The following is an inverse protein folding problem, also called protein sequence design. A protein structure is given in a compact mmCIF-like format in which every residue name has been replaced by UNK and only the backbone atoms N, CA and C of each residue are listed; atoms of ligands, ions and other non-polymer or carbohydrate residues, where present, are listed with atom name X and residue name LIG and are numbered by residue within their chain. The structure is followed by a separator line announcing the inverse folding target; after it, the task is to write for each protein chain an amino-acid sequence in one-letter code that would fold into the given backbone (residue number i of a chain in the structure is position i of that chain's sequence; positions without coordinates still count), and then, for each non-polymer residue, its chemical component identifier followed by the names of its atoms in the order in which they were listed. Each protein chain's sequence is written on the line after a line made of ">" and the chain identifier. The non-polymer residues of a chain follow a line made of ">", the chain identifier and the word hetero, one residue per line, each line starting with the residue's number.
data_IF_302119049436
#
_entry.id   IF_302119049436
#
_cell.length_a   1.000
_cell.length_b   1.000
_cell.length_c   1.000
_cell.angle_alpha   90.00
_cell.angle_beta   90.00
_cell.angle_gamma   90.00
#
_symmetry.space_group_name_H-M   'P 1'
#
loop_
_entity.id
_entity.type
_entity.pdbx_description
1 polymer ?
#
# COMPACT_ATOMS: atom_id res chain seq x y z
N UNK A 1 21.06 -12.23 3.69
CA UNK A 1 20.10 -11.74 3.37
C UNK A 1 20.42 -10.09 2.88
N UNK A 2 21.13 -9.59 1.92
CA UNK A 2 21.03 -7.90 1.69
C UNK A 2 20.03 -7.19 1.66
N UNK A 3 19.53 -6.55 2.56
CA UNK A 3 18.42 -5.54 2.90
C UNK A 3 18.82 -4.47 2.35
N UNK A 4 18.22 -3.94 1.25
CA UNK A 4 18.65 -2.30 0.37
C UNK A 4 17.67 -1.46 1.61
N UNK A 5 18.02 -0.43 1.88
CA UNK A 5 17.45 0.90 2.34
C UNK A 5 17.18 1.57 1.49
N UNK A 6 15.54 1.52 0.72
CA UNK A 6 15.08 2.77 0.26
C UNK A 6 13.56 2.60 -0.14
N UNK A 7 13.01 3.63 0.30
CA UNK A 7 11.54 3.47 0.53
C UNK A 7 10.79 3.86 -1.13
N UNK A 8 11.04 3.19 -2.02
CA UNK A 8 10.56 3.10 -2.96
C UNK A 8 9.02 2.39 -2.99
N UNK A 9 7.97 3.42 -2.84
CA UNK A 9 6.36 2.28 -2.83
C UNK A 9 6.76 1.83 -4.64
N UNK A 10 6.96 2.00 -5.32
CA UNK A 10 7.15 1.54 -6.62
C UNK A 10 7.69 -0.02 -6.54
N UNK A 11 8.72 -0.20 -5.84
CA UNK A 11 9.83 -1.46 -6.14
C UNK A 11 8.88 -2.59 -5.01
N UNK A 12 7.70 -2.31 -4.13
CA UNK A 12 6.90 -3.00 -3.54
C UNK A 12 6.00 -3.42 -4.89
N UNK A 13 5.39 -2.51 -5.03
CA UNK A 13 4.38 -2.87 -6.42
C UNK A 13 5.16 -3.94 -7.79
N UNK A 14 6.16 -3.92 -7.56
CA UNK A 14 7.24 -4.26 -9.20
C UNK A 14 7.43 -5.87 -8.43
N UNK A 15 7.21 -5.73 -7.20
CA UNK A 15 7.61 -7.22 -6.43
C UNK A 15 6.27 -8.20 -6.34
N UNK A 16 5.27 -7.22 -5.61
CA UNK A 16 4.23 -8.16 -5.20
C UNK A 16 3.10 -8.27 -6.58
N UNK A 17 2.96 -7.17 -7.31
CA UNK A 17 1.93 -7.10 -8.57
C UNK A 17 2.62 -7.22 -9.89
N UNK A 18 3.63 -7.69 -10.52
CA UNK A 18 4.16 -7.40 -11.46
C UNK A 18 3.69 -7.21 -12.51
N UNK A 19 2.27 -7.95 -12.75
CA UNK A 19 1.19 -8.06 -13.55
C UNK A 19 0.02 -6.68 -13.80
N UNK A 20 0.35 -5.78 -12.34
CA UNK A 20 -0.23 -4.85 -12.51
C UNK A 20 0.38 -3.49 -13.44
N UNK A 21 1.83 -3.74 -12.82
CA UNK A 21 2.83 -2.71 -13.31
C UNK A 21 2.76 -2.74 -14.92
N UNK A 22 3.02 -4.06 -15.68
CA UNK A 22 3.07 -4.62 -16.94
C UNK A 22 1.56 -3.65 -17.25
N UNK A 23 0.52 -3.35 -17.07
CA UNK A 23 -0.46 -2.77 -17.62
C UNK A 23 -0.24 -1.44 -17.95
N UNK A 24 0.20 -0.96 -16.40
CA UNK A 24 0.12 0.43 -16.46
C UNK A 24 1.44 1.16 -17.30
N UNK A 25 2.71 -0.13 -17.19
CA UNK A 25 4.29 0.51 -17.92
C UNK A 25 4.48 -0.01 -19.42
N UNK A 26 3.21 -0.61 -20.00
CA UNK A 26 3.03 -1.32 -21.30
C UNK A 26 4.18 -1.84 -21.88
N UNK A 27 5.22 -2.63 -21.02
CA UNK A 27 6.34 -3.69 -21.01
C UNK A 27 5.61 -5.04 -21.23
N UNK A 28 6.05 -6.20 -22.16
CA UNK A 28 5.93 -7.12 -22.16
C UNK A 28 6.66 -8.22 -21.24
N UNK A 29 5.64 -8.64 -19.87
CA UNK A 29 5.79 -9.69 -19.37
C UNK A 29 6.06 -10.80 -19.77
N UNK A 30 7.30 -11.65 -19.55
CA UNK A 30 7.48 -13.09 -19.75
C UNK A 30 7.04 -14.09 -18.90
N UNK A 31 5.81 -15.08 -19.10
CA UNK A 31 5.41 -16.04 -17.93
C UNK A 31 6.59 -16.76 -17.98
N UNK A 32 6.68 -16.88 -16.70
CA UNK A 32 7.20 -18.86 -15.98
C UNK A 32 6.19 -19.53 -15.80
N UNK A 33 5.82 -20.78 -16.59
CA UNK A 33 4.80 -21.22 -16.41
C UNK A 33 4.23 -22.39 -15.31
N UNK A 34 3.99 -21.99 -13.55
CA UNK A 34 3.64 -22.50 -12.80
C UNK A 34 3.01 -21.59 -11.84
N UNK A 35 1.57 -22.14 -11.76
CA UNK A 35 1.02 -21.45 -10.47
C UNK A 35 0.16 -20.81 -11.58
N UNK A 36 -1.71 -21.48 -11.66
CA UNK A 36 -3.02 -21.19 -12.13
C UNK A 36 -3.18 -21.67 -10.88
N UNK A 37 -3.22 -21.40 -9.57
CA UNK A 37 -4.35 -21.44 -8.77
C UNK A 37 -5.10 -20.11 -9.16
N UNK A 38 -6.64 -19.88 -9.43
CA UNK A 38 -7.17 -19.25 -9.57
C UNK A 38 -7.21 -18.29 -8.33
N UNK A 39 -6.24 -16.94 -8.58
CA UNK A 39 -5.95 -16.08 -7.56
C UNK A 39 -7.07 -15.22 -7.34
N UNK A 40 -7.83 -15.07 -6.44
CA UNK A 40 -8.95 -13.86 -6.22
C UNK A 40 -8.55 -12.46 -5.88
N UNK A 41 -7.01 -12.70 -5.15
CA UNK A 41 -5.91 -11.83 -4.72
C UNK A 41 -5.45 -10.73 -5.63
N UNK A 42 -6.55 -10.15 -6.87
CA UNK A 42 -6.22 -9.11 -7.47
C UNK A 42 -6.42 -7.94 -6.84
N UNK A 43 -5.86 -6.60 -6.75
CA UNK A 43 -5.96 -5.57 -6.48
C UNK A 43 -7.61 -5.55 -7.22
N UNK A 44 -8.44 -5.22 -6.49
CA UNK A 44 -10.12 -4.95 -7.41
C UNK A 44 -9.85 -3.41 -7.76
N UNK A 45 -10.08 -3.41 -9.09
CA UNK A 45 -10.02 -1.56 -9.82
C UNK A 45 -11.87 -1.64 -9.47
N UNK A 46 -11.95 -0.32 -8.35
CA UNK A 46 -13.27 -0.14 -7.64
C UNK A 46 -13.39 1.17 -8.38
N UNK A 47 -14.62 1.68 -8.14
CA UNK A 47 -14.71 3.17 -8.24
C UNK A 47 -15.51 3.53 -6.98
N UNK A 48 -14.42 4.52 -6.64
CA UNK A 48 -15.12 5.42 -5.21
C UNK A 48 -15.22 6.69 -5.74
N UNK A 49 -15.51 7.59 -4.36
CA UNK A 49 -16.42 9.23 -4.85
C UNK A 49 -15.57 9.37 -3.43
N UNK A 50 -14.63 10.50 -3.64
CA UNK A 50 -14.75 11.68 -2.62
C UNK A 50 -14.40 12.39 -3.29
N UNK A 51 -14.85 13.46 -1.85
CA UNK A 51 -15.51 15.16 -2.09
C UNK A 51 -14.06 15.90 -1.55
N UNK A 52 -13.95 16.85 -2.36
CA UNK A 52 -12.01 17.76 -2.48
C UNK A 52 -12.81 18.82 -1.82
N UNK A 53 -12.11 19.35 -0.98
CA UNK A 53 -12.75 20.91 -0.41
C UNK A 53 -11.47 21.62 -0.64
N UNK A 54 -11.84 22.67 -1.60
CA UNK A 54 -10.52 23.84 -1.68
C UNK A 54 -11.02 25.31 -1.64
N UNK A 55 -9.86 25.90 -1.43
CA UNK A 55 -9.90 27.11 -1.00
C UNK A 55 -10.23 28.08 -1.90
N UNK A 56 -10.44 29.01 -2.39
CA UNK A 56 -10.67 29.80 -3.35
C UNK A 56 -9.43 30.34 -4.02
N UNK A 57 -8.30 30.59 -2.90
CA UNK A 57 -6.94 31.42 -3.81
C UNK A 57 -6.57 30.11 -4.67
N UNK A 58 -6.81 28.98 -4.79
CA UNK A 58 -6.47 27.67 -5.72
C UNK A 58 -7.44 27.74 -7.18
N UNK A 59 -8.30 28.61 -7.19
CA UNK A 59 -9.37 29.27 -8.19
C UNK A 59 -8.25 29.65 -9.45
N UNK A 60 -7.32 29.04 -9.39
CA UNK A 60 -6.78 29.12 -10.96
C UNK A 60 -7.13 28.64 -12.55
N UNK A 61 -6.03 29.04 -13.57
CA UNK A 61 -5.97 28.46 -15.39
C UNK A 61 -5.69 26.73 -14.56
N UNK A 62 -5.20 26.24 -13.57
CA UNK A 62 -4.94 24.93 -13.36
C UNK A 62 -5.70 24.68 -12.18
N UNK A 63 -7.06 24.72 -11.70
CA UNK A 63 -7.98 24.45 -11.15
C UNK A 63 -8.61 22.84 -11.10
N UNK A 64 -8.39 22.44 -12.27
CA UNK A 64 -8.42 21.08 -12.67
C UNK A 64 -7.41 19.89 -11.78
N UNK A 65 -5.99 20.18 -12.29
CA UNK A 65 -4.63 20.04 -11.82
C UNK A 65 -4.41 19.89 -10.25
N UNK A 66 -5.40 20.88 -9.98
CA UNK A 66 -4.95 20.99 -8.25
C UNK A 66 -6.29 20.46 -7.40
N UNK A 67 -6.90 19.99 -7.98
CA UNK A 67 -8.42 19.15 -7.48
C UNK A 67 -7.42 17.76 -8.01
N UNK A 68 -6.78 17.20 -8.57
CA UNK A 68 -6.57 16.04 -8.81
C UNK A 68 -4.97 15.55 -7.62
N UNK A 69 -4.39 17.00 -8.10
CA UNK A 69 -3.10 16.23 -6.94
C UNK A 69 -3.92 16.09 -5.74
N UNK A 70 -4.66 17.05 -5.20
CA UNK A 70 -5.47 16.96 -4.22
C UNK A 70 -6.21 15.56 -3.65
N UNK A 71 -6.54 15.21 -5.18
CA UNK A 71 -7.41 13.95 -4.89
C UNK A 71 -5.91 13.12 -4.33
N UNK A 72 -5.14 12.32 -4.95
CA UNK A 72 -4.08 11.95 -5.01
C UNK A 72 -3.56 11.47 -3.72
N UNK A 73 -3.09 12.94 -3.08
CA UNK A 73 -2.45 13.00 -1.58
C UNK A 73 -3.33 12.69 -0.59
N UNK A 74 -4.92 13.35 -0.77
CA UNK A 74 -5.71 12.64 0.39
C UNK A 74 -6.27 11.50 0.75
N UNK A 75 -6.23 10.88 -0.90
CA UNK A 75 -6.83 9.12 -0.67
C UNK A 75 -5.75 8.41 -0.77
N UNK A 76 -4.29 8.46 -1.64
CA UNK A 76 -3.48 7.21 -1.73
C UNK A 76 -2.91 6.76 -0.29
N UNK A 77 -2.82 5.94 0.12
CA UNK A 77 -2.18 5.07 1.31
C UNK A 77 -3.31 5.27 3.00
N UNK A 78 -4.49 6.35 2.48
CA UNK A 78 -5.52 5.70 3.32
C UNK A 78 -6.23 4.68 3.49
N UNK A 79 -6.90 3.88 5.00
CA UNK A 79 -7.97 3.24 4.82
C UNK A 79 -8.92 3.00 5.07
N UNK A 80 -10.37 2.60 4.82
CA UNK A 80 -10.97 2.66 5.27
C UNK A 80 -11.50 1.26 5.25
N UNK A 81 -12.89 1.12 6.32
CA UNK A 81 -12.90 0.06 7.17
C UNK A 81 -13.69 -0.83 5.85
N UNK A 82 -14.76 -0.44 4.67
CA UNK A 82 -15.41 -1.08 3.70
C UNK A 82 -14.13 -1.19 2.50
N UNK A 83 -13.43 -1.02 2.05
CA UNK A 83 -12.73 -1.10 1.08
C UNK A 83 -11.58 -1.27 0.83
N UNK A 84 -10.65 -1.43 2.43
CA UNK A 84 -9.46 -1.55 2.57
C UNK A 84 -8.41 -0.21 2.58
N UNK A 85 -7.42 -0.29 2.59
CA UNK A 85 -6.12 0.57 1.87
C UNK A 85 -6.18 0.76 0.26
N UNK A 86 -6.44 2.25 0.27
CA UNK A 86 -6.33 2.82 -1.12
C UNK A 86 -4.71 2.85 -1.64
N UNK A 87 -4.39 1.67 -2.59
CA UNK A 87 -2.94 1.93 -2.71
C UNK A 87 -2.63 2.78 -3.88
N UNK A 88 -3.24 3.38 -5.32
CA UNK A 88 -3.52 4.31 -5.96
C UNK A 88 -4.40 4.26 -7.01
N UNK A 89 -4.74 5.34 -7.18
CA UNK A 89 -5.66 6.45 -8.20
C UNK A 89 -5.36 5.54 -9.49
N UNK A 90 -6.16 5.17 -10.83
CA UNK A 90 -5.63 4.69 -11.58
C UNK A 90 -6.41 5.35 -12.72
N UNK A 91 -7.59 6.03 -12.56
CA UNK A 91 -8.00 6.44 -13.29
C UNK A 91 -9.39 7.98 -12.98
N UNK A 92 -9.25 9.08 -13.24
CA UNK A 92 -10.82 10.08 -12.76
C UNK A 92 -11.62 9.78 -13.57
N UNK A 93 -12.60 9.32 -13.37
CA UNK A 93 -13.68 8.90 -14.13
C UNK A 93 -14.11 10.67 -14.72
N UNK A 94 -14.79 10.97 -13.66
CA UNK A 94 -15.68 12.04 -13.67
C UNK A 94 -15.36 13.56 -12.28
N UNK A 95 -14.98 14.27 -12.70
CA UNK A 95 -14.96 15.25 -11.14
C UNK A 95 -16.08 16.50 -11.64
N UNK A 96 -16.92 16.37 -10.82
CA UNK A 96 -18.31 17.38 -10.70
C UNK A 96 -18.68 18.26 -10.28
N UNK A 97 -19.66 19.59 -10.56
CA UNK A 97 -19.33 20.65 -10.19
C UNK A 97 -19.45 21.10 -8.80
N UNK A 98 -18.08 21.93 -8.49
CA UNK A 98 -17.53 22.44 -7.40
C UNK A 98 -19.12 23.40 -6.69
N UNK A 99 -19.83 22.66 -5.58
CA UNK A 99 -20.91 23.18 -4.39
C UNK A 99 -20.28 24.31 -3.79
N UNK A 100 -20.38 25.60 -3.51
CA UNK A 100 -20.15 26.40 -2.60
C UNK A 100 -20.44 26.37 -1.27
N UNK A 101 -19.69 25.57 -0.43
CA UNK A 101 -20.51 25.94 1.29
C UNK A 101 -20.64 27.21 1.96
N UNK A 102 -22.24 27.55 2.22
CA UNK A 102 -22.62 28.88 2.37
C UNK A 102 -21.46 29.24 4.29
N UNK A 103 -21.27 30.18 4.48
CA UNK A 103 -20.46 30.75 5.40
C UNK A 103 -19.13 30.18 5.55
N UNK A 104 -18.46 29.62 4.94
CA UNK A 104 -17.11 29.80 5.05
C UNK A 104 -16.33 29.82 4.03
N UNK A 105 -17.16 30.37 2.32
CA UNK A 105 -16.17 30.64 1.06
C UNK A 105 -15.43 29.27 0.32
N UNK A 106 -15.43 27.94 0.99
CA UNK A 106 -14.94 26.68 0.30
C UNK A 106 -15.90 26.38 -0.80
N UNK A 107 -14.69 25.60 -1.65
CA UNK A 107 -15.85 24.98 -2.98
C UNK A 107 -15.77 23.11 -2.79
N UNK A 108 -16.82 22.49 -3.05
CA UNK A 108 -16.23 21.20 -2.64
C UNK A 108 -16.56 20.91 -3.79
N UNK A 109 -15.48 19.77 -4.79
CA UNK A 109 -15.98 19.29 -5.79
C UNK A 109 -15.70 17.31 -5.66
N UNK A 110 -16.57 17.20 -5.92
CA UNK A 110 -17.31 15.63 -5.78
C UNK A 110 -16.74 15.32 -7.07
N UNK A 111 -15.53 14.09 -6.98
CA UNK A 111 -14.84 13.33 -7.84
C UNK A 111 -15.15 11.56 -8.02
N UNK A 112 -15.46 11.41 -8.92
CA UNK A 112 -15.46 9.70 -8.64
C UNK A 112 -14.51 9.63 -9.94
N UNK A 113 -13.53 8.38 -9.05
CA UNK A 113 -12.66 8.20 -9.67
C UNK A 113 -11.94 6.71 -9.66
N UNK A 114 -11.17 5.84 -10.37
CA UNK A 114 -10.81 4.44 -9.75
C UNK A 114 -9.57 3.81 -9.13
N UNK A 115 -9.59 3.57 -8.40
CA UNK A 115 -8.20 3.31 -7.36
C UNK A 115 -8.25 1.33 -7.00
N UNK A 116 -6.66 0.85 -7.26
CA UNK A 116 -6.52 -0.22 -6.81
C UNK A 116 -6.89 -0.26 -5.23
N UNK A 117 -7.45 -1.11 -4.95
CA UNK A 117 -7.61 -1.08 -3.52
C UNK A 117 -7.00 -2.51 -2.79
N UNK A 118 -6.74 -2.41 -1.53
CA UNK A 118 -5.81 -3.73 -0.99
C UNK A 118 -6.56 -3.91 0.68
N UNK A 119 -7.29 -5.50 0.32
CA UNK A 119 -8.15 -5.45 1.40
C UNK A 119 -8.00 -6.85 2.26
N UNK A 120 -6.90 -6.53 3.29
CA UNK A 120 -6.40 -8.26 3.81
C UNK A 120 -7.34 -8.67 4.56
N UNK A 121 -7.44 -10.39 4.73
CA UNK A 121 -8.77 -11.11 5.11
C UNK A 121 -7.76 -11.57 6.24
N UNK A 122 -8.66 -11.96 6.94
CA UNK A 122 -7.79 -13.12 8.26
C UNK A 122 -7.76 -14.60 7.61
N UNK A 123 -6.40 -14.86 8.10
CA UNK A 123 -5.90 -16.26 7.81
C UNK A 123 -5.73 -16.27 6.43
N UNK A 124 -5.34 -15.09 5.52
CA UNK A 124 -4.73 -14.93 4.38
C UNK A 124 -2.84 -14.87 4.84
N UNK A 125 -2.42 -15.54 3.50
CA UNK A 125 -1.13 -15.47 3.76
C UNK A 125 -0.61 -14.36 2.87
N UNK A 126 0.53 -13.56 3.74
CA UNK A 126 1.03 -12.04 2.77
C UNK A 126 2.51 -12.08 3.00
N UNK A 127 3.28 -11.82 1.86
CA UNK A 127 4.55 -11.66 1.98
C UNK A 127 4.98 -10.30 2.67
N UNK A 128 5.93 -10.52 3.78
CA UNK A 128 6.00 -8.91 4.30
C UNK A 128 7.36 -8.59 4.43
N UNK A 129 8.41 -7.28 4.41
CA UNK A 129 9.19 -6.80 4.74
C UNK A 129 9.09 -6.47 6.22
N UNK A 130 10.77 -7.38 6.34
CA UNK A 130 10.44 -7.46 8.09
C UNK A 130 11.68 -5.77 8.13
N UNK A 131 10.96 -4.85 9.43
CA UNK A 131 11.46 -3.51 9.14
C UNK A 131 11.89 -3.46 10.69
N UNK A 132 11.79 -3.69 11.51
CA UNK A 132 12.32 -4.02 12.90
C UNK A 132 12.09 -5.25 13.80
N UNK A 133 13.18 -5.48 14.66
CA UNK A 133 13.19 -6.56 15.28
C UNK A 133 13.12 -6.40 16.50
N UNK A 134 12.42 -6.89 17.41
CA UNK A 134 12.27 -6.31 18.98
C UNK A 134 12.11 -7.65 19.91
N UNK A 135 12.46 -8.01 21.05
CA UNK A 135 11.80 -9.06 21.72
C UNK A 135 10.71 -9.30 21.79
N UNK A 136 10.06 -8.37 21.98
CA UNK A 136 8.54 -8.73 21.67
C UNK A 136 7.93 -9.33 20.84
N UNK A 137 8.66 -9.34 19.52
CA UNK A 137 8.29 -9.51 17.93
C UNK A 137 8.63 -8.72 17.48
N UNK A 138 8.10 -8.70 15.96
CA UNK A 138 8.49 -8.26 14.36
C UNK A 138 7.94 -7.36 13.94
N UNK A 139 8.19 -6.14 13.47
CA UNK A 139 7.22 -5.57 12.74
C UNK A 139 7.65 -5.34 11.34
N UNK A 140 6.88 -6.16 10.11
CA UNK A 140 6.12 -5.88 9.04
C UNK A 140 6.06 -5.34 8.46
N UNK A 141 5.99 -4.73 7.21
CA UNK A 141 5.22 -3.82 6.11
C UNK A 141 4.65 -5.04 4.88
N UNK A 142 3.69 -4.72 4.50
CA UNK A 142 2.95 -5.25 3.56
C UNK A 142 2.19 -4.10 2.55
N UNK A 143 2.84 -3.81 1.65
CA UNK A 143 2.90 -2.09 1.06
C UNK A 143 2.76 -1.33 2.17
N UNK A 144 1.50 -0.54 2.25
CA UNK A 144 1.12 0.35 3.43
C UNK A 144 0.57 -0.06 4.44
N UNK A 145 0.44 -1.26 4.85
CA UNK A 145 -0.12 -2.27 5.88
C UNK A 145 0.85 -2.46 7.04
N UNK A 146 1.00 -2.18 8.32
CA UNK A 146 2.23 -2.12 9.09
C UNK A 146 1.47 -3.16 10.08
N UNK A 147 2.18 -4.48 9.69
CA UNK A 147 1.89 -5.88 10.73
C UNK A 147 2.75 -5.83 11.85
N UNK A 148 2.29 -6.52 12.91
CA UNK A 148 2.94 -6.86 14.24
C UNK A 148 2.83 -8.16 14.59
N UNK A 149 3.64 -9.33 14.74
CA UNK A 149 4.15 -10.43 14.69
C UNK A 149 4.68 -10.39 16.17
N UNK A 150 4.02 -11.31 16.61
CA UNK A 150 4.32 -11.32 18.15
C UNK A 150 5.30 -12.29 18.32
N UNK A 151 6.09 -12.54 19.46
CA UNK A 151 7.22 -13.51 19.69
C UNK A 151 6.02 -14.72 19.97
N UNK A 152 4.64 -14.66 20.78
CA UNK A 152 4.02 -15.84 21.09
C UNK A 152 3.77 -16.72 19.91
N UNK A 153 3.45 -15.84 18.35
CA UNK A 153 3.51 -16.34 16.87
C UNK A 153 4.63 -16.63 16.28
N UNK A 154 5.64 -16.84 16.54
CA UNK A 154 7.12 -16.98 16.37
C UNK A 154 7.39 -18.61 16.99
N UNK A 155 7.85 -19.37 15.51
CA UNK A 155 7.96 -20.94 16.31
C UNK A 155 9.10 -20.81 17.27
N UNK A 156 9.15 -22.23 18.36
CA UNK A 156 9.96 -21.81 19.09
C UNK A 156 11.20 -22.19 18.88
N UNK A 157 11.57 -22.62 17.83
CA UNK A 157 12.99 -23.22 17.46
C UNK A 157 13.53 -21.43 17.23
N UNK A 158 13.01 -20.98 16.79
CA UNK A 158 13.72 -19.00 16.53
C UNK A 158 13.41 -18.66 17.75
N UNK A 159 15.08 -18.11 18.57
CA UNK A 159 15.40 -17.01 18.88
C UNK A 159 15.95 -16.02 18.87
N UNK A 160 15.21 -14.34 19.88
CA UNK A 160 15.69 -13.56 19.53
C UNK A 160 16.98 -13.24 19.82
N UNK A 161 17.92 -12.39 19.16
CA UNK A 161 19.61 -12.45 19.45
C UNK A 161 19.92 -11.29 19.69
N UNK A 162 19.75 -10.19 20.08
CA UNK A 162 19.94 -9.32 20.40
C UNK A 162 21.36 -8.14 20.41
N UNK A 163 22.05 -9.05 20.46
CA UNK A 163 23.99 -9.18 20.47
C UNK A 163 24.51 -8.81 18.52
N UNK A 164 23.54 -9.42 18.25
CA UNK A 164 23.88 -9.29 16.49
C UNK A 164 23.54 -7.27 15.99
N UNK A 165 24.58 -7.30 14.80
CA UNK A 165 24.04 -5.47 14.44
C UNK A 165 23.81 -5.90 12.86
N UNK A 166 22.06 -5.96 12.65
CA UNK A 166 21.04 -5.28 13.84
C UNK A 166 20.63 -6.65 14.00
N UNK A 167 19.78 -6.68 14.84
CA UNK A 167 18.94 -7.74 16.19
C UNK A 167 18.23 -8.52 15.21
N UNK A 168 17.97 -9.57 15.21
CA UNK A 168 17.34 -10.76 14.62
C UNK A 168 16.88 -12.07 15.27
N UNK A 169 15.88 -12.62 14.45
CA UNK A 169 15.83 -14.05 14.91
C UNK A 169 16.28 -15.43 14.19
N UNK A 170 16.61 -16.09 15.10
CA UNK A 170 17.69 -17.44 14.42
C UNK A 170 17.63 -18.58 15.02
N UNK A 171 17.23 -19.41 14.18
CA UNK A 171 16.83 -21.01 14.24
C UNK A 171 18.53 -21.38 15.01
N UNK A 172 18.10 -22.34 16.47
CA UNK A 172 19.17 -23.07 16.78
C UNK A 172 20.30 -23.86 16.10
N UNK A 173 19.86 -24.04 15.11
CA UNK A 173 20.95 -24.73 14.02
C UNK A 173 21.99 -23.82 13.35
N UNK A 174 21.75 -22.70 12.75
CA UNK A 174 22.54 -21.89 12.83
C UNK A 174 23.32 -21.17 13.80
N UNK A 175 23.04 -21.03 14.93
CA UNK A 175 23.77 -21.28 16.30
C UNK A 175 25.35 -21.85 15.74
N UNK A 176 25.17 -23.04 15.57
CA UNK A 176 26.36 -23.80 15.91
C UNK A 176 27.51 -23.77 15.01
N UNK A 177 27.41 -22.64 13.96
CA UNK A 177 28.51 -22.36 12.93
C UNK A 177 29.74 -21.37 13.29
N UNK A 178 29.38 -20.79 14.40
CA UNK A 178 30.16 -19.63 14.67
C UNK A 178 31.41 -20.03 16.01
#
# INVERSE_FOLDING_TARGET
>A
MAVRSGFDSWLILERVYPHLLAKVSGKPFRRNHTQLRSNPDLPVNISLEHEILLHPRYFGPQLLETVKQKLYTEVEGTCTGKYGFVIAVTTIDNIGAGIIQPGQGFVVYPVKYKAIVFRPFKGEVLDAVVTQVNKVGMFAEIGPLSCFISHHSIPADMQFCPNYNPPCYRSKEEVRFC
#
